data_IF_412458512775
#
_entry.id   IF_412458512775
#
_cell.length_a   1.000
_cell.length_b   1.000
_cell.length_c   1.000
_cell.angle_alpha   90.00
_cell.angle_beta   90.00
_cell.angle_gamma   90.00
#
_symmetry.space_group_name_H-M   'P 1'
#
loop_
_entity.id
_entity.type
_entity.pdbx_description
1 polymer ?
#
# COMPACT_ATOMS: atom_id res chain seq x y z
N UNK A 1 8.43 12.46 18.96
CA UNK A 1 8.69 11.55 17.97
C UNK A 1 8.05 11.32 16.75
N UNK A 2 7.00 11.75 16.52
CA UNK A 2 5.53 11.93 15.01
C UNK A 2 6.21 13.28 14.22
N UNK A 3 6.70 14.10 14.52
CA UNK A 3 7.31 15.44 13.95
C UNK A 3 8.62 15.33 13.53
N UNK A 4 9.76 14.05 14.09
CA UNK A 4 11.04 13.82 13.78
C UNK A 4 10.88 13.17 12.46
N UNK A 5 9.85 11.97 12.39
CA UNK A 5 9.52 11.17 11.08
C UNK A 5 9.31 11.73 10.43
N UNK A 6 8.02 12.96 10.36
CA UNK A 6 7.50 13.67 9.09
C UNK A 6 8.69 14.14 8.59
N UNK A 7 10.14 14.96 9.57
CA UNK A 7 10.60 15.67 9.16
C UNK A 7 11.86 14.35 8.17
N UNK A 8 12.32 13.55 8.46
CA UNK A 8 13.00 12.35 7.79
C UNK A 8 12.37 12.61 6.86
N UNK A 9 10.60 11.50 6.70
CA UNK A 9 10.18 11.25 5.39
C UNK A 9 10.27 12.61 4.30
N UNK A 10 10.01 13.89 4.61
CA UNK A 10 9.99 15.14 4.07
C UNK A 10 11.76 15.52 3.10
N UNK A 11 13.01 15.08 4.18
CA UNK A 11 14.10 14.82 3.69
C UNK A 11 14.35 13.98 2.59
N UNK A 12 13.91 12.42 3.06
CA UNK A 12 13.95 11.94 2.07
C UNK A 12 13.63 11.55 1.04
N UNK A 13 12.02 12.00 0.72
CA UNK A 13 11.11 12.40 -0.22
C UNK A 13 11.66 13.32 -1.34
N UNK A 14 12.45 14.44 -0.98
CA UNK A 14 12.54 15.08 -1.51
C UNK A 14 13.95 15.17 -2.42
N UNK A 15 14.89 14.09 -1.80
CA UNK A 15 16.62 13.83 -1.94
C UNK A 15 15.62 12.66 -3.66
N UNK A 16 14.82 11.62 -3.16
CA UNK A 16 14.27 11.03 -4.36
C UNK A 16 14.15 11.74 -5.63
N UNK A 17 13.43 13.04 -5.76
CA UNK A 17 13.07 13.91 -6.81
C UNK A 17 14.67 14.84 -7.54
N UNK A 18 15.85 14.40 -6.80
CA UNK A 18 16.44 15.05 -7.15
C UNK A 18 17.79 14.06 -7.99
N UNK A 19 17.66 12.96 -8.21
CA UNK A 19 18.53 12.19 -8.81
C UNK A 19 19.73 11.73 -8.37
N UNK A 20 20.02 12.02 -7.36
CA UNK A 20 21.45 11.78 -6.88
C UNK A 20 21.79 10.70 -6.56
N UNK A 21 21.99 10.02 -7.85
CA UNK A 21 22.42 8.21 -7.47
C UNK A 21 23.17 7.61 -6.56
N UNK A 22 23.97 8.19 -5.75
CA UNK A 22 24.46 7.37 -4.59
C UNK A 22 23.73 7.42 -3.28
N UNK A 23 22.73 8.51 -3.42
CA UNK A 23 21.66 8.30 -2.17
C UNK A 23 20.40 8.07 -2.20
N UNK A 24 20.19 7.54 -3.65
CA UNK A 24 18.61 7.23 -4.21
C UNK A 24 18.03 6.22 -3.24
N UNK A 25 18.88 4.75 -3.15
CA UNK A 25 18.61 3.80 -2.28
C UNK A 25 18.46 3.75 -1.31
N UNK A 26 19.36 4.99 -0.30
CA UNK A 26 19.34 4.89 0.86
C UNK A 26 18.00 5.96 1.24
N UNK A 27 17.67 7.23 0.39
CA UNK A 27 16.15 8.24 0.54
C UNK A 27 15.39 7.43 0.59
N UNK A 28 15.07 6.29 -0.70
CA UNK A 28 14.21 5.34 -0.78
C UNK A 28 13.69 4.42 0.52
N UNK A 29 14.84 3.76 1.24
CA UNK A 29 14.55 2.67 2.26
C UNK A 29 14.10 3.73 3.02
N UNK A 30 14.62 4.65 3.44
CA UNK A 30 14.55 5.71 4.80
C UNK A 30 13.04 6.35 4.77
N UNK A 31 12.76 6.79 3.26
CA UNK A 31 11.20 7.02 3.17
C UNK A 31 10.50 6.03 3.41
N UNK A 32 10.43 4.89 2.97
CA UNK A 32 10.27 3.34 3.35
C UNK A 32 9.75 3.39 4.43
N UNK A 33 11.13 3.12 5.49
CA UNK A 33 10.80 3.12 6.86
C UNK A 33 9.81 3.95 7.60
N UNK A 34 10.05 4.97 7.33
CA UNK A 34 9.38 6.29 7.63
C UNK A 34 7.78 6.07 7.72
N UNK A 35 7.42 5.86 6.25
CA UNK A 35 5.71 4.72 6.09
C UNK A 35 5.53 3.77 6.65
N UNK A 36 6.21 3.18 6.85
CA UNK A 36 5.73 2.25 7.92
C UNK A 36 5.83 2.01 9.50
N UNK A 37 7.04 3.03 10.04
CA UNK A 37 6.90 3.03 11.63
C UNK A 37 5.81 3.82 11.59
N UNK A 38 5.34 4.95 11.16
CA UNK A 38 4.43 6.34 11.20
C UNK A 38 3.08 6.16 10.69
N UNK A 39 1.86 6.05 10.94
CA UNK A 39 0.56 6.26 10.26
C UNK A 39 0.68 7.84 9.66
N UNK A 40 0.94 8.68 10.48
CA UNK A 40 1.24 10.37 10.13
C UNK A 40 1.78 10.33 9.01
N UNK A 41 2.47 9.50 8.68
CA UNK A 41 3.63 9.79 7.39
C UNK A 41 3.32 9.53 5.91
N UNK A 42 1.61 9.25 5.92
CA UNK A 42 1.27 8.79 5.38
C UNK A 42 0.51 9.82 4.96
N UNK A 43 -0.69 10.83 5.89
CA UNK A 43 -1.38 11.78 5.73
C UNK A 43 -0.09 13.31 5.29
N UNK A 44 1.17 12.77 5.62
CA UNK A 44 2.12 14.03 5.41
C UNK A 44 2.52 13.76 3.67
N UNK A 45 2.70 12.54 3.58
CA UNK A 45 2.96 12.56 2.41
C UNK A 45 1.93 12.62 1.02
N UNK A 46 0.86 12.62 1.92
CA UNK A 46 -0.55 13.29 1.08
C UNK A 46 -0.58 14.77 0.62
N UNK A 47 -0.12 15.48 1.85
CA UNK A 47 0.01 16.86 1.75
C UNK A 47 1.38 17.28 0.82
N UNK A 48 2.16 16.28 0.68
CA UNK A 48 3.08 17.26 -0.35
C UNK A 48 3.59 16.61 -1.50
N UNK A 49 2.23 15.86 -1.70
CA UNK A 49 2.02 14.50 -3.15
C UNK A 49 2.37 15.37 -4.39
N UNK A 50 1.49 16.36 -4.11
CA UNK A 50 1.42 17.38 -5.93
C UNK A 50 2.70 18.14 -6.21
N UNK A 51 3.48 18.89 -4.66
CA UNK A 51 4.50 19.40 -4.75
C UNK A 51 5.95 18.55 -5.17
N UNK A 52 5.67 17.18 -5.47
CA UNK A 52 7.07 16.26 -5.12
C UNK A 52 6.54 15.35 -6.00
N UNK A 53 5.92 15.47 -7.35
CA UNK A 53 5.35 14.39 -8.00
C UNK A 53 6.13 13.46 -8.49
N UNK A 54 7.34 13.77 -9.10
CA UNK A 54 8.12 13.16 -9.63
C UNK A 54 9.12 12.22 -8.95
N UNK A 55 9.23 12.40 -7.10
CA UNK A 55 10.06 12.16 -6.09
C UNK A 55 8.62 11.08 -5.82
N UNK A 56 7.52 11.31 -5.58
CA UNK A 56 6.27 9.83 -5.80
C UNK A 56 6.66 9.45 -6.62
N UNK A 57 6.45 9.58 -7.68
CA UNK A 57 6.57 8.63 -8.78
C UNK A 57 7.74 7.59 -8.10
N UNK A 58 9.26 8.09 -8.32
CA UNK A 58 9.73 6.93 -7.37
C UNK A 58 9.54 6.44 -6.63
N UNK A 59 9.09 6.93 -5.51
CA UNK A 59 8.45 6.39 -4.35
C UNK A 59 7.48 5.04 -4.41
N UNK A 60 6.27 5.85 -4.97
CA UNK A 60 5.44 4.61 -5.46
C UNK A 60 5.91 3.54 -6.71
N UNK A 61 6.38 3.73 -7.46
CA UNK A 61 7.40 2.73 -8.21
C UNK A 61 8.11 1.42 -7.13
N UNK A 62 8.74 1.89 -6.22
CA UNK A 62 9.49 1.29 -4.96
C UNK A 62 8.45 0.35 -4.31
N UNK A 63 7.30 1.36 -4.06
CA UNK A 63 6.01 0.52 -3.06
C UNK A 63 5.87 -1.15 -4.26
N UNK A 64 5.69 -0.64 -4.84
CA UNK A 64 5.08 -1.81 -6.01
C UNK A 64 6.04 -2.67 -6.14
N UNK A 65 7.54 -2.37 -6.20
CA UNK A 65 8.11 -3.72 -6.23
C UNK A 65 8.23 -4.68 -5.01
N UNK A 66 8.34 -3.44 -3.73
CA UNK A 66 8.11 -4.16 -1.87
C UNK A 66 7.18 -5.04 -1.89
N UNK A 67 6.00 -4.59 -2.66
CA UNK A 67 4.55 -5.13 -2.21
C UNK A 67 4.57 -6.78 -3.07
N UNK A 68 5.52 -6.79 -4.11
CA UNK A 68 6.02 -8.28 -4.65
C UNK A 68 6.00 -8.92 -3.80
N UNK A 69 7.24 -8.43 -3.14
CA UNK A 69 8.64 -9.06 -2.83
C UNK A 69 7.87 -9.86 -1.24
N UNK A 70 6.64 -9.11 -1.01
CA UNK A 70 6.38 -9.13 0.38
C UNK A 70 7.30 -8.97 2.06
N UNK A 71 7.93 -7.92 1.26
CA UNK A 71 9.03 -7.73 2.18
C UNK A 71 8.67 -6.18 3.10
N UNK A 72 7.61 -5.62 2.62
CA UNK A 72 7.33 -4.09 3.14
C UNK A 72 6.41 -5.11 4.42
N UNK A 73 6.53 -4.46 5.69
CA UNK A 73 5.83 -4.43 6.82
C UNK A 73 4.54 -3.79 6.80
N UNK A 74 4.73 -3.26 5.94
CA UNK A 74 3.45 -1.95 5.35
C UNK A 74 1.70 -2.40 5.89
N UNK A 75 2.06 -3.78 5.22
CA UNK A 75 0.69 -4.88 5.49
C UNK A 75 0.75 -5.94 7.19
N UNK A 76 1.11 -5.50 8.32
CA UNK A 76 1.48 -6.52 8.76
C UNK A 76 -0.32 -6.52 9.87
N UNK A 77 -0.65 -4.95 9.85
CA UNK A 77 -1.98 -4.82 10.23
C UNK A 77 -3.14 -4.07 9.47
N UNK A 78 -4.65 -4.73 9.62
CA UNK A 78 -5.56 -4.18 8.97
C UNK A 78 -5.56 -2.33 8.89
N UNK A 79 -4.96 -1.77 10.08
CA UNK A 79 -5.21 -0.67 10.05
C UNK A 79 -4.16 -0.07 9.05
N UNK A 80 -3.21 -0.97 9.10
CA UNK A 80 -2.08 0.30 8.16
C UNK A 80 -2.48 -0.03 6.68
N UNK A 81 -3.50 -1.04 6.45
CA UNK A 81 -3.82 -1.93 4.98
C UNK A 81 -4.78 -0.44 4.98
N UNK A 82 -5.92 0.62 5.70
CA UNK A 82 -6.62 0.86 5.26
C UNK A 82 -6.01 2.25 5.27
N UNK A 83 -5.17 2.72 5.97
CA UNK A 83 -4.33 3.65 5.30
C UNK A 83 -3.74 4.10 4.35
N UNK A 84 -2.92 2.80 3.88
CA UNK A 84 -2.47 3.08 2.41
C UNK A 84 -3.36 2.95 1.44
N UNK A 85 -4.65 2.07 1.51
CA UNK A 85 -5.49 1.94 0.87
C UNK A 85 -6.31 3.46 0.44
N UNK A 86 -6.17 4.12 1.46
CA UNK A 86 -7.55 6.01 1.77
C UNK A 86 -5.95 6.85 0.65
N UNK A 87 -4.58 6.68 1.25
CA UNK A 87 -3.89 7.66 0.18
C UNK A 87 -3.40 7.34 -0.31
N UNK A 88 -3.94 5.72 -1.12
CA UNK A 88 -3.83 5.56 -2.63
C UNK A 88 -5.29 6.63 -3.06
N UNK A 89 -6.22 6.14 -2.81
CA UNK A 89 -7.59 6.89 -2.98
C UNK A 89 -7.17 8.50 -3.42
N UNK A 90 -6.54 9.20 -2.29
CA UNK A 90 -6.15 9.91 -2.70
C UNK A 90 -5.58 10.71 -4.09
N UNK A 91 -4.65 10.12 -3.87
CA UNK A 91 -3.70 10.15 -5.12
C UNK A 91 -4.26 9.93 -6.40
N UNK A 92 -4.78 9.19 -6.51
CA UNK A 92 -5.64 9.03 -7.99
C UNK A 92 -6.65 10.23 -7.90
N UNK A 93 -7.33 10.65 -7.18
CA UNK A 93 -8.25 12.03 -7.61
C UNK A 93 -7.39 12.91 -7.68
N UNK A 94 -6.18 13.57 -7.22
CA UNK A 94 -5.26 14.62 -7.39
C UNK A 94 -4.76 14.31 -8.87
N UNK A 95 -4.64 13.10 -8.77
CA UNK A 95 -4.10 12.53 -10.56
C UNK A 95 -4.96 13.06 -11.58
N UNK A 96 -6.41 12.44 -11.17
CA UNK A 96 -7.10 12.36 -12.31
C UNK A 96 -7.68 13.98 -12.30
N UNK A 97 -7.36 15.11 -11.43
CA UNK A 97 -7.87 16.35 -11.75
C UNK A 97 -6.58 17.08 -11.88
N UNK A 98 -5.44 16.34 -11.96
CA UNK A 98 -4.44 17.13 -12.64
C UNK A 98 -4.08 16.70 -14.08
N UNK A 99 -4.36 15.92 -14.60
CA UNK A 99 -4.72 15.15 -15.68
C UNK A 99 -6.03 15.81 -16.42
N UNK A 100 -7.08 16.07 -15.84
CA UNK A 100 -7.96 16.89 -16.04
C UNK A 100 -8.12 18.39 -16.71
N UNK A 101 -7.47 18.66 -15.38
CA UNK A 101 -7.43 20.31 -15.65
C UNK A 101 -6.73 21.21 -16.40
N UNK A 102 -5.36 20.62 -16.40
CA UNK A 102 -4.63 21.36 -17.75
C UNK A 102 -4.28 20.74 -18.83
N UNK A 103 -4.69 19.12 -18.94
CA UNK A 103 -4.23 18.89 -20.53
C UNK A 103 -2.15 18.54 -20.58
N UNK A 104 -2.09 17.79 -21.46
CA UNK A 104 -0.85 17.18 -21.65
C UNK A 104 -0.39 18.51 -22.30
N UNK A 105 -0.39 19.65 -22.97
CA UNK A 105 0.56 20.55 -23.27
C UNK A 105 0.78 21.69 -22.32
N UNK A 106 -0.50 21.78 -21.86
CA UNK A 106 -0.05 22.93 -20.25
C UNK A 106 0.07 22.67 -18.99
N UNK A 107 0.65 21.43 -18.78
CA UNK A 107 1.31 20.80 -17.46
C UNK A 107 2.24 20.03 -17.77
N UNK A 108 3.77 20.64 -17.74
CA UNK A 108 4.72 20.05 -17.58
C UNK A 108 5.14 18.44 -16.68
N UNK A 109 4.30 18.69 -15.61
CA UNK A 109 4.17 17.38 -14.68
C UNK A 109 3.06 16.33 -15.36
N UNK A 110 2.39 16.74 -16.34
CA UNK A 110 1.38 15.73 -16.82
C UNK A 110 1.98 14.15 -16.94
N UNK A 111 3.13 13.69 -17.56
CA UNK A 111 3.92 12.63 -17.28
C UNK A 111 3.56 11.96 -16.36
N UNK A 112 4.70 12.42 -14.89
CA UNK A 112 4.26 12.12 -13.49
C UNK A 112 2.85 11.60 -13.17
N UNK A 113 2.03 12.94 -13.05
CA UNK A 113 1.04 12.53 -13.06
C UNK A 113 0.22 10.74 -13.46
N UNK A 114 0.44 11.05 -14.81
CA UNK A 114 -0.62 9.83 -15.33
C UNK A 114 0.27 8.21 -14.68
N UNK A 115 1.90 8.30 -14.57
CA UNK A 115 2.63 7.21 -14.22
C UNK A 115 1.88 7.02 -12.68
N UNK A 116 2.03 7.96 -12.20
CA UNK A 116 1.74 7.59 -10.61
C UNK A 116 0.30 7.03 -10.27
N UNK A 117 -0.84 7.31 -11.13
CA UNK A 117 -1.96 6.84 -11.38
C UNK A 117 -2.05 5.41 -11.76
N UNK A 118 -0.85 4.89 -12.62
CA UNK A 118 -1.02 3.76 -12.93
C UNK A 118 0.06 2.97 -11.62
N UNK A 119 0.95 2.92 -11.03
CA UNK A 119 1.64 2.89 -9.54
C UNK A 119 0.61 2.38 -8.67
N UNK A 120 -0.61 3.68 -8.61
CA UNK A 120 -1.58 3.63 -7.46
C UNK A 120 -2.69 2.21 -7.97
N UNK A 121 -3.12 2.05 -8.90
CA UNK A 121 -3.91 1.46 -9.54
C UNK A 121 -3.43 -0.26 -9.36
N UNK A 122 -1.61 -0.33 -9.19
CA UNK A 122 -1.49 -1.19 -9.40
C UNK A 122 -1.52 -1.96 -7.80
N UNK A 123 -0.79 -0.60 -6.66
CA UNK A 123 -1.18 -1.31 -5.44
C UNK A 123 -2.60 -1.37 -4.69
N UNK A 124 -3.90 -0.27 -5.65
CA UNK A 124 -5.07 -0.26 -4.86
C UNK A 124 -5.00 -2.18 -5.11
N UNK A 125 -5.11 -2.42 -6.21
CA UNK A 125 -5.21 -3.92 -7.35
C UNK A 125 -4.75 -4.80 -6.03
N UNK A 126 -3.41 -4.97 -5.68
CA UNK A 126 -2.98 -5.62 -5.00
C UNK A 126 -3.24 -6.08 -4.00
N UNK A 127 -3.75 -4.96 -3.04
CA UNK A 127 -4.44 -4.56 -1.82
C UNK A 127 -5.44 -5.49 -1.43
N UNK A 128 -6.85 -5.40 -2.54
CA UNK A 128 -7.79 -6.15 -2.70
C UNK A 128 -8.00 -7.41 -2.79
N UNK A 129 -6.84 -7.90 -3.74
CA UNK A 129 -6.25 -9.19 -3.90
C UNK A 129 -5.73 -10.17 -2.47
N UNK A 130 -5.14 -9.41 -1.97
CA UNK A 130 -4.83 -10.01 -0.70
C UNK A 130 -6.17 -10.03 0.62
N UNK A 131 -7.20 -9.19 0.54
CA UNK A 131 -7.84 -9.71 1.08
C UNK A 131 -9.18 -10.63 0.71
N UNK A 132 -8.78 -10.86 -0.28
CA UNK A 132 -9.76 -12.43 -1.10
C UNK A 132 -9.58 -13.42 -0.67
N UNK A 133 -7.91 -13.30 -0.59
CA UNK A 133 -7.00 -14.81 0.08
C UNK A 133 -7.41 -15.00 1.58
N UNK A 134 -7.28 -14.42 2.28
CA UNK A 134 -7.86 -14.40 3.57
C UNK A 134 -9.21 -14.83 3.91
N UNK A 135 -10.08 -14.06 3.18
CA UNK A 135 -11.71 -14.46 3.55
C UNK A 135 -12.23 -15.87 3.14
N UNK A 136 -11.19 -16.13 1.59
CA UNK A 136 -11.31 -17.65 1.44
C UNK A 136 -10.99 -18.63 2.12
N UNK A 137 -9.99 -18.43 2.86
CA UNK A 137 -9.05 -19.57 3.62
C UNK A 137 -9.91 -19.92 5.34
N UNK A 138 -10.24 -18.51 5.54
CA UNK A 138 -11.35 -18.76 6.64
C UNK A 138 -12.57 -19.60 6.33
N UNK A 139 -12.75 -19.20 5.69
CA UNK A 139 -14.20 -20.07 5.13
C UNK A 139 -13.97 -21.51 5.04
N UNK A 140 -12.91 -21.77 4.42
CA UNK A 140 -12.85 -23.03 4.23
C UNK A 140 -12.47 -23.51 5.61
N UNK A 141 -11.66 -23.04 6.12
CA UNK A 141 -11.17 -23.59 7.82
C UNK A 141 -12.60 -24.00 8.49
N UNK A 142 -13.63 -23.04 8.28
CA UNK A 142 -14.67 -23.30 9.56
C UNK A 142 -15.42 -24.77 8.71
N UNK A 143 -15.33 -24.51 7.30
CA UNK A 143 -16.53 -25.61 6.54
C UNK A 143 -15.38 -27.16 6.93
N UNK A 144 -14.15 -27.20 7.33
CA UNK A 144 -13.41 -28.30 7.11
C UNK A 144 -13.91 -28.66 8.95
N UNK A 145 -13.86 -27.81 9.36
CA UNK A 145 -14.27 -28.19 11.41
C UNK A 145 -15.47 -28.75 11.33
N UNK A 146 -16.34 -28.05 10.94
CA UNK A 146 -17.25 -28.37 11.38
C UNK A 146 -18.44 -30.29 10.79
N UNK A 147 -17.25 -30.09 9.50
CA UNK A 147 -17.32 -31.49 8.55
C UNK A 147 -16.59 -32.53 9.60
N UNK A 148 -16.10 -31.93 10.31
CA UNK A 148 -14.92 -33.18 10.94
C UNK A 148 -15.76 -33.30 12.08
N UNK A 149 -16.61 -32.22 12.92
CA UNK A 149 -17.00 -32.59 13.82
C UNK A 149 -18.74 -33.66 13.78
N UNK A 150 -19.22 -32.99 12.78
CA UNK A 150 -20.39 -33.80 12.50
C UNK A 150 -19.66 -35.07 11.85
N UNK A 151 -18.84 -35.74 11.37
CA UNK A 151 -18.11 -36.95 11.24
C UNK A 151 -17.94 -37.71 12.70
N UNK A 152 -17.49 -36.99 13.42
CA UNK A 152 -17.18 -37.77 14.56
C UNK A 152 -18.42 -37.89 15.64
N UNK A 153 -19.18 -36.81 15.33
CA UNK A 153 -20.75 -37.32 16.22
C UNK A 153 -21.58 -38.33 15.69
N UNK A 154 -21.01 -38.35 14.40
CA UNK A 154 -21.90 -39.71 13.68
C UNK A 154 -20.94 -41.04 14.10
N UNK A 155 -19.88 -41.04 14.22
CA UNK A 155 -19.05 -41.81 14.80
C UNK A 155 -19.45 -42.62 15.77
N UNK A 156 -19.56 -41.54 17.21
CA UNK A 156 -20.03 -41.68 18.69
C UNK A 156 -21.10 -42.30 18.82
N UNK A 157 -22.05 -41.72 17.97
CA UNK A 157 -23.63 -41.89 17.79
C UNK A 157 -23.55 -43.11 17.45
N UNK A 158 -22.43 -44.24 16.01
CA UNK A 158 -22.92 -45.73 15.83
C UNK A 158 -21.83 -46.48 16.36
N UNK A 159 -20.74 -45.54 16.88
CA UNK A 159 -20.20 -46.66 17.98
C UNK A 159 -20.69 -47.03 19.20
N UNK A 160 -21.09 -46.25 20.09
CA UNK A 160 -21.72 -46.23 20.97
C UNK A 160 -23.30 -45.97 21.30
N UNK A 161 -24.07 -46.15 20.84
CA UNK A 161 -25.53 -46.07 20.39
C UNK A 161 -26.04 -46.51 21.47
N UNK A 162 -26.83 -45.70 22.03
CA UNK A 162 -27.86 -46.24 23.08
C UNK A 162 -29.22 -46.71 22.14
#
# INVERSE_FOLDING_TARGET
MKQFTQQIFTVSLRLLGKGYCRLVREATQIALWSLAENVVCWEHWDNLYTENIEASVALLEELVEKLNDHSLKLLSSPSDTLTLTQTMKSFRLKNKKAISERGYYFNPDYYYYKEADEYCKLISGRLSCRSISLKGTCIIAVILVTAVATLLHLFYLRVFGF
#
